data_IF_632087673019
#
_entry.id   IF_632087673019
#
_cell.length_a   1.000
_cell.length_b   1.000
_cell.length_c   1.000
_cell.angle_alpha   90.00
_cell.angle_beta   90.00
_cell.angle_gamma   90.00
#
_symmetry.space_group_name_H-M   'P 1'
#
loop_
_entity.id
_entity.type
_entity.pdbx_description
1 polymer ?
#
# COMPACT_ATOMS: atom_id res chain seq x y z
N UNK A 1 37.72 -5.37 35.91
CA UNK A 1 37.67 -5.02 34.38
C UNK A 1 36.75 -5.78 33.77
N UNK A 2 35.28 -5.36 33.76
CA UNK A 2 34.26 -6.19 32.72
C UNK A 2 34.67 -5.95 31.85
N UNK A 3 34.88 -7.10 30.96
CA UNK A 3 34.75 -6.96 29.20
C UNK A 3 33.13 -6.61 29.15
N UNK A 4 32.90 -4.78 28.66
CA UNK A 4 31.48 -4.99 28.27
C UNK A 4 31.41 -5.94 26.80
N UNK A 5 30.69 -6.38 26.75
CA UNK A 5 30.07 -7.25 25.43
C UNK A 5 29.37 -6.15 24.64
N UNK A 6 30.10 -6.71 23.46
CA UNK A 6 29.30 -5.52 22.18
C UNK A 6 28.27 -6.16 22.13
N UNK A 7 26.95 -5.20 22.80
CA UNK A 7 25.81 -5.92 22.36
C UNK A 7 25.34 -5.90 20.78
N UNK A 8 25.45 -7.10 20.44
CA UNK A 8 24.63 -6.64 18.93
C UNK A 8 23.28 -6.03 18.78
N UNK A 9 23.30 -5.04 17.66
CA UNK A 9 22.22 -4.09 17.96
C UNK A 9 20.92 -4.54 17.43
N UNK A 10 19.74 -5.09 18.52
CA UNK A 10 18.87 -5.79 18.19
C UNK A 10 18.21 -5.01 17.33
N UNK A 11 17.70 -5.56 16.18
CA UNK A 11 17.38 -4.59 14.99
C UNK A 11 15.84 -4.38 15.67
N UNK A 12 15.61 -3.38 14.84
CA UNK A 12 14.29 -2.37 15.60
C UNK A 12 13.06 -3.23 15.06
N UNK A 13 11.83 -3.26 15.92
CA UNK A 13 10.52 -3.57 15.59
C UNK A 13 10.06 -2.70 14.47
N UNK A 14 10.05 -1.89 14.64
CA UNK A 14 9.87 -0.90 13.61
C UNK A 14 10.00 -0.88 12.10
N UNK A 15 11.59 -1.33 11.71
CA UNK A 15 11.49 -1.97 10.54
C UNK A 15 11.55 -3.08 10.06
N UNK A 16 11.22 -4.03 10.81
CA UNK A 16 10.31 -4.99 10.58
C UNK A 16 9.23 -5.43 10.43
N UNK A 17 8.65 -4.12 10.61
CA UNK A 17 6.95 -3.77 10.75
C UNK A 17 6.76 -3.22 9.23
N UNK A 18 7.49 -2.03 9.18
CA UNK A 18 7.82 -1.72 7.73
C UNK A 18 7.94 -2.35 6.40
N UNK A 19 8.96 -3.48 6.91
CA UNK A 19 8.97 -4.72 5.63
C UNK A 19 8.40 -5.37 5.28
N UNK A 20 7.60 -5.98 6.66
CA UNK A 20 6.74 -6.73 6.74
C UNK A 20 5.56 -6.53 5.96
N UNK A 21 4.59 -4.92 6.09
CA UNK A 21 3.66 -4.25 5.22
C UNK A 21 4.07 -3.73 3.79
N UNK A 22 5.27 -3.74 3.80
CA UNK A 22 6.03 -3.38 1.81
C UNK A 22 5.75 -4.94 1.45
N UNK A 23 6.24 -5.87 1.85
CA UNK A 23 6.43 -6.99 1.55
C UNK A 23 4.93 -7.45 1.90
N UNK A 24 3.70 -7.25 1.83
CA UNK A 24 2.42 -7.38 1.74
C UNK A 24 1.59 -6.49 0.46
N UNK A 25 2.38 -5.43 0.50
CA UNK A 25 1.85 -4.57 -0.65
C UNK A 25 2.22 -5.50 -1.83
N UNK A 26 3.55 -5.21 -1.78
CA UNK A 26 4.58 -6.40 -3.20
C UNK A 26 4.18 -7.74 -3.76
N UNK A 27 3.29 -8.44 -2.48
CA UNK A 27 2.87 -9.58 -2.63
C UNK A 27 1.37 -9.85 -3.17
N UNK A 28 0.77 -8.84 -2.65
CA UNK A 28 -0.55 -8.05 -3.32
C UNK A 28 -0.52 -7.79 -5.11
N UNK A 29 0.48 -6.75 -5.44
CA UNK A 29 1.08 -6.49 -6.53
C UNK A 29 1.54 -7.87 -7.82
N UNK A 30 2.41 -9.06 -6.89
CA UNK A 30 2.55 -9.77 -7.73
C UNK A 30 1.17 -10.47 -8.18
N UNK A 31 0.41 -11.29 -7.44
CA UNK A 31 -0.30 -12.04 -7.51
C UNK A 31 -1.54 -11.05 -8.13
N UNK A 32 -2.08 -9.91 -8.28
CA UNK A 32 -2.47 -9.43 -9.01
C UNK A 32 -2.25 -9.48 -10.35
N UNK A 33 -0.62 -8.82 -10.82
CA UNK A 33 -0.22 -8.97 -11.92
C UNK A 33 0.10 -10.58 -12.62
N UNK A 34 0.26 -11.64 -11.93
CA UNK A 34 0.20 -12.95 -12.18
C UNK A 34 -1.09 -13.43 -12.98
N UNK A 35 -2.01 -12.80 -11.97
CA UNK A 35 -3.54 -13.17 -12.32
C UNK A 35 -3.98 -12.02 -13.76
N UNK A 36 -3.70 -10.79 -13.69
CA UNK A 36 -3.92 -9.95 -14.89
C UNK A 36 -2.90 -10.57 -16.37
N UNK A 37 -1.67 -11.18 -16.08
CA UNK A 37 -0.74 -11.46 -17.00
C UNK A 37 -1.25 -13.01 -17.59
N UNK A 38 -1.75 -13.67 -17.00
CA UNK A 38 -2.53 -14.92 -17.22
C UNK A 38 -3.84 -14.34 -18.46
N UNK A 39 -4.23 -13.90 -17.57
CA UNK A 39 -5.45 -13.20 -18.64
C UNK A 39 -5.42 -12.66 -19.88
N UNK A 40 -4.89 -11.60 -19.95
CA UNK A 40 -3.91 -10.78 -21.16
C UNK A 40 -3.32 -11.32 -21.93
N UNK A 41 -2.59 -12.90 -21.91
CA UNK A 41 -2.19 -13.81 -22.34
C UNK A 41 -2.97 -14.35 -23.38
N UNK A 42 -3.96 -14.73 -22.40
CA UNK A 42 -5.21 -15.67 -22.94
C UNK A 42 -5.71 -14.77 -23.91
N UNK A 43 -6.04 -13.65 -23.89
CA UNK A 43 -7.33 -12.44 -24.95
C UNK A 43 -6.44 -11.93 -25.78
N UNK A 44 -4.64 -12.08 -25.67
CA UNK A 44 -3.99 -11.58 -26.97
C UNK A 44 -3.63 -13.07 -27.82
N UNK A 45 -3.70 -13.98 -27.62
CA UNK A 45 -3.43 -15.01 -28.22
C UNK A 45 -4.83 -15.17 -29.12
N UNK A 46 -6.18 -14.84 -28.83
CA UNK A 46 -7.23 -15.09 -29.61
C UNK A 46 -7.05 -13.72 -30.21
N UNK A 47 -6.94 -12.63 -29.60
CA UNK A 47 -6.86 -11.51 -30.88
C UNK A 47 -5.61 -11.70 -31.82
N UNK A 48 -4.68 -12.34 -31.70
CA UNK A 48 -3.77 -12.36 -32.47
C UNK A 48 -3.54 -13.53 -33.94
N UNK A 49 -4.73 -14.72 -33.28
CA UNK A 49 -4.83 -15.96 -34.32
C UNK A 49 -6.35 -15.26 -35.04
N UNK A 50 -7.12 -14.00 -34.52
CA UNK A 50 -7.74 -13.77 -35.02
C UNK A 50 -7.43 -12.91 -36.47
N UNK A 51 -7.17 -13.31 -37.72
CA UNK A 51 -6.10 -12.16 -38.78
C UNK A 51 -7.42 -12.65 -40.26
N UNK A 52 -8.63 -13.08 -40.21
CA UNK A 52 -9.46 -13.04 -41.21
C UNK A 52 -10.03 -11.40 -40.71
N UNK A 53 -10.53 -11.16 -41.60
CA UNK A 53 -11.84 -10.19 -41.44
C UNK A 53 -13.11 -10.09 -42.74
N UNK A 54 -14.00 -9.78 -42.41
CA UNK A 54 -15.51 -9.77 -43.10
C UNK A 54 -16.56 -8.75 -42.45
N UNK A 55 -17.56 -8.44 -43.17
CA UNK A 55 -18.94 -8.15 -42.48
C UNK A 55 -19.56 -8.57 -41.90
N UNK A 56 -20.49 -8.53 -40.74
CA UNK A 56 -21.76 -9.36 -40.59
C UNK A 56 -22.81 -7.99 -40.19
N UNK A 57 -24.09 -8.49 -39.98
CA UNK A 57 -24.95 -7.84 -39.45
C UNK A 57 -25.91 -8.25 -38.12
N UNK A 58 -25.57 -7.24 -37.10
CA UNK A 58 -26.12 -7.69 -35.74
C UNK A 58 -27.73 -7.87 -35.84
N UNK A 59 -28.34 -8.92 -35.59
CA UNK A 59 -29.99 -9.71 -35.61
C UNK A 59 -30.74 -9.22 -34.83
N UNK A 60 -29.77 -9.54 -33.47
CA UNK A 60 -30.34 -8.99 -32.30
C UNK A 60 -29.26 -8.43 -31.13
N UNK A 61 -29.90 -7.83 -30.05
CA UNK A 61 -29.18 -7.30 -29.26
C UNK A 61 -29.35 -7.18 -28.02
N UNK A 62 -29.04 -7.98 -27.04
CA UNK A 62 -29.89 -8.22 -25.40
C UNK A 62 -28.77 -8.09 -24.50
N UNK A 63 -29.09 -6.81 -24.00
CA UNK A 63 -28.13 -6.34 -23.00
C UNK A 63 -26.69 -6.34 -23.21
N UNK A 64 -25.33 -6.99 -22.71
CA UNK A 64 -24.55 -7.38 -22.97
C UNK A 64 -24.10 -8.73 -23.98
N UNK A 65 -25.25 -8.87 -25.26
CA UNK A 65 -25.27 -10.10 -25.68
C UNK A 65 -25.65 -9.61 -27.22
N UNK A 66 -25.04 -9.76 -28.34
CA UNK A 66 -25.52 -9.71 -29.60
C UNK A 66 -25.68 -11.21 -30.19
N UNK A 67 -26.46 -11.13 -30.88
CA UNK A 67 -26.22 -12.52 -32.21
C UNK A 67 -26.00 -11.62 -33.23
N UNK A 68 -25.13 -12.07 -33.96
CA UNK A 68 -24.08 -11.52 -35.18
C UNK A 68 -24.53 -12.40 -36.14
N UNK A 69 -25.43 -12.24 -37.63
CA UNK A 69 -25.15 -12.99 -39.08
C UNK A 69 -23.97 -12.41 -39.59
N UNK A 70 -23.32 -13.51 -39.88
CA UNK A 70 -21.96 -13.53 -41.08
C UNK A 70 -21.61 -14.72 -42.04
N UNK A 71 -20.88 -14.63 -42.86
CA UNK A 71 -20.26 -15.29 -43.29
C UNK A 71 -18.77 -15.31 -43.34
N UNK A 72 -18.11 -16.56 -42.85
CA UNK A 72 -16.92 -16.47 -42.85
C UNK A 72 -16.06 -17.38 -44.33
N UNK A 73 -14.88 -16.55 -44.91
CA UNK A 73 -14.43 -17.28 -46.19
C UNK A 73 -14.52 -18.89 -46.31
N UNK A 74 -14.85 -19.14 -47.47
CA UNK A 74 -15.42 -20.32 -47.74
C UNK A 74 -16.60 -21.43 -47.00
N UNK A 75 -16.91 -20.39 -46.30
CA UNK A 75 -17.91 -21.41 -45.39
C UNK A 75 -19.24 -20.77 -45.55
N UNK A 76 -20.44 -21.47 -44.94
CA UNK A 76 -22.21 -20.70 -45.08
C UNK A 76 -22.06 -19.65 -44.60
N UNK A 77 -23.15 -18.73 -44.51
CA UNK A 77 -23.97 -17.86 -43.37
C UNK A 77 -23.79 -18.63 -42.18
N UNK A 78 -23.56 -18.07 -41.09
CA UNK A 78 -24.09 -18.44 -39.85
C UNK A 78 -24.53 -16.98 -38.96
N UNK A 79 -24.65 -17.78 -37.49
CA UNK A 79 -25.47 -16.69 -36.58
C UNK A 79 -24.42 -17.21 -35.32
N UNK A 80 -24.11 -15.90 -34.59
CA UNK A 80 -23.09 -16.29 -33.76
C UNK A 80 -23.40 -15.53 -32.21
N UNK A 81 -23.53 -15.93 -31.34
CA UNK A 81 -24.42 -15.13 -29.88
C UNK A 81 -22.25 -14.74 -29.76
N UNK A 82 -22.28 -13.32 -29.38
CA UNK A 82 -21.35 -12.53 -28.77
C UNK A 82 -21.73 -11.78 -27.48
N UNK A 83 -20.56 -12.08 -26.59
CA UNK A 83 -20.53 -11.03 -25.67
C UNK A 83 -19.78 -9.57 -25.86
N UNK A 84 -20.35 -8.81 -25.27
CA UNK A 84 -19.66 -7.47 -25.44
C UNK A 84 -19.48 -6.31 -24.37
N UNK A 85 -18.64 -5.90 -24.07
CA UNK A 85 -18.08 -4.76 -22.78
C UNK A 85 -19.10 -3.94 -22.48
N UNK A 86 -20.04 -3.48 -23.46
CA UNK A 86 -21.25 -2.40 -23.03
C UNK A 86 -22.34 -2.86 -23.70
N UNK A 87 -23.10 -1.79 -24.08
CA UNK A 87 -24.24 -2.14 -24.89
C UNK A 87 -24.05 -2.30 -26.12
N UNK A 88 -24.86 -3.39 -26.65
CA UNK A 88 -25.05 -3.90 -27.31
C UNK A 88 -25.23 -3.04 -29.23
N UNK A 89 -24.59 -3.54 -29.70
CA UNK A 89 -25.52 -2.20 -31.09
C UNK A 89 -26.62 -2.35 -31.52
N UNK A 90 -27.54 -1.47 -31.92
CA UNK A 90 -28.90 -1.72 -32.18
C UNK A 90 -28.84 -3.29 -33.48
N UNK A 91 -29.78 -4.38 -33.77
CA UNK A 91 -30.34 -4.84 -35.03
C UNK A 91 -30.29 -4.09 -36.18
N UNK A 92 -29.54 -4.46 -36.98
CA UNK A 92 -29.21 -4.10 -38.62
C UNK A 92 -27.83 -3.46 -38.76
N UNK A 93 -26.95 -3.35 -37.27
CA UNK A 93 -26.23 -2.64 -37.52
C UNK A 93 -25.35 -3.56 -38.41
N UNK A 94 -24.62 -3.30 -39.11
CA UNK A 94 -23.62 -3.72 -39.88
C UNK A 94 -22.00 -3.65 -39.39
N UNK A 95 -21.06 -4.60 -39.16
CA UNK A 95 -20.00 -4.23 -38.46
C UNK A 95 -19.03 -5.38 -38.80
N UNK A 96 -17.59 -4.97 -38.57
CA UNK A 96 -16.35 -5.84 -39.03
C UNK A 96 -16.48 -6.40 -38.48
N UNK A 97 -16.63 -7.76 -38.86
CA UNK A 97 -15.88 -9.24 -37.74
C UNK A 97 -14.88 -9.92 -38.07
N UNK A 98 -14.10 -9.90 -36.96
CA UNK A 98 -12.35 -10.37 -37.13
C UNK A 98 -12.45 -11.85 -36.58
N UNK A 99 -11.97 -12.79 -37.50
CA UNK A 99 -12.01 -14.45 -36.95
C UNK A 99 -10.96 -15.29 -37.39
N UNK A 100 -10.57 -15.87 -36.40
CA UNK A 100 -9.46 -16.96 -36.97
C UNK A 100 -10.14 -18.06 -37.99
N UNK A 101 -9.15 -17.91 -38.80
CA UNK A 101 -10.02 -18.48 -40.12
C UNK A 101 -9.82 -20.27 -39.70
N UNK A 102 -8.76 -21.07 -39.10
CA UNK A 102 -8.60 -21.95 -38.55
C UNK A 102 -9.67 -22.60 -37.46
N UNK A 103 -9.88 -21.59 -36.68
CA UNK A 103 -10.96 -21.80 -35.72
C UNK A 103 -12.36 -20.49 -35.98
N UNK A 104 -13.45 -20.57 -36.92
CA UNK A 104 -14.12 -19.62 -36.77
C UNK A 104 -14.96 -19.48 -36.44
N UNK A 105 -15.40 -20.48 -35.24
CA UNK A 105 -16.50 -20.26 -33.98
C UNK A 105 -16.41 -19.09 -32.82
N UNK A 106 -15.10 -18.77 -33.16
CA UNK A 106 -15.23 -17.09 -32.31
C UNK A 106 -14.88 -16.06 -32.85
N UNK A 107 -15.72 -15.21 -33.92
CA UNK A 107 -15.79 -14.20 -34.30
C UNK A 107 -15.46 -12.94 -32.99
N UNK A 108 -15.26 -11.54 -33.35
CA UNK A 108 -14.89 -11.02 -32.66
C UNK A 108 -15.50 -9.41 -33.46
N UNK A 109 -16.05 -8.82 -32.60
CA UNK A 109 -16.17 -7.33 -33.24
C UNK A 109 -16.06 -6.35 -32.58
N UNK A 110 -15.97 -4.85 -32.89
CA UNK A 110 -15.47 -3.79 -31.80
C UNK A 110 -16.03 -4.08 -30.19
N UNK A 111 -16.23 -4.04 -29.26
CA UNK A 111 -16.71 -4.04 -28.17
C UNK A 111 -17.06 -5.23 -27.47
N UNK A 112 -16.47 -6.08 -28.28
CA UNK A 112 -15.96 -7.59 -27.76
C UNK A 112 -15.30 -7.57 -26.57
N UNK A 113 -15.98 -8.26 -25.26
CA UNK A 113 -15.76 -8.76 -24.17
C UNK A 113 -14.36 -9.22 -23.99
N UNK A 114 -13.69 -9.62 -25.01
CA UNK A 114 -12.02 -10.06 -25.20
C UNK A 114 -11.20 -8.93 -25.10
N UNK A 115 -11.78 -7.69 -25.61
CA UNK A 115 -11.17 -6.67 -26.37
C UNK A 115 -11.14 -6.00 -24.38
N UNK A 116 -12.09 -5.36 -23.84
CA UNK A 116 -12.41 -4.86 -22.79
C UNK A 116 -11.43 -6.12 -21.52
N UNK A 117 -11.92 -7.08 -21.31
CA UNK A 117 -10.86 -7.97 -20.68
C UNK A 117 -8.95 -8.11 -21.61
N UNK A 118 -8.85 -7.76 -22.53
CA UNK A 118 -7.59 -7.68 -22.60
C UNK A 118 -6.72 -6.41 -22.42
N UNK A 119 -7.88 -5.17 -22.52
CA UNK A 119 -7.20 -3.71 -21.77
C UNK A 119 -7.34 -3.59 -19.70
N UNK A 120 -8.55 -4.07 -19.53
CA UNK A 120 -8.40 -4.24 -18.18
C UNK A 120 -7.31 -5.21 -17.44
N UNK A 121 -6.62 -6.35 -18.05
CA UNK A 121 -6.13 -7.08 -17.40
C UNK A 121 -4.98 -6.74 -17.76
N UNK A 122 -4.56 -5.31 -19.08
CA UNK A 122 -3.17 -4.15 -19.09
C UNK A 122 -3.35 -3.48 -18.15
N UNK A 123 -4.39 -2.79 -17.69
CA UNK A 123 -4.81 -1.83 -16.76
C UNK A 123 -3.91 -2.24 -15.65
N UNK A 124 -4.53 -3.48 -15.10
CA UNK A 124 -4.28 -4.26 -13.63
C UNK A 124 -2.69 -4.84 -13.48
N UNK A 125 -2.08 -4.49 -14.86
CA UNK A 125 -0.91 -4.91 -15.04
C UNK A 125 0.23 -3.29 -14.56
N UNK A 126 -0.44 -2.33 -15.08
CA UNK A 126 0.03 -1.29 -15.16
C UNK A 126 0.05 -0.76 -13.42
N UNK A 127 -1.12 -0.86 -13.04
CA UNK A 127 -1.13 -0.15 -11.65
C UNK A 127 -0.34 -1.13 -10.52
N UNK A 128 -0.31 -2.57 -10.96
CA UNK A 128 0.78 -3.19 -10.27
C UNK A 128 1.82 -2.69 -10.16
N UNK A 129 2.33 -2.56 -11.48
CA UNK A 129 3.98 -2.40 -11.54
C UNK A 129 4.45 -0.98 -11.10
N UNK A 130 3.15 0.22 -11.17
CA UNK A 130 3.01 1.01 -10.69
C UNK A 130 3.86 1.57 -8.91
N UNK A 131 2.73 0.63 -8.52
CA UNK A 131 2.34 0.47 -7.23
C UNK A 131 3.27 -0.07 -6.56
N UNK A 132 4.08 -1.28 -7.16
CA UNK A 132 5.21 -2.14 -6.48
C UNK A 132 6.54 -0.77 -6.00
N UNK A 133 6.49 -0.21 -7.87
CA UNK A 133 7.50 1.11 -7.79
C UNK A 133 7.86 2.12 -6.96
N UNK A 134 6.24 2.30 -6.61
CA UNK A 134 6.52 3.34 -5.10
C UNK A 134 6.94 2.71 -4.38
N UNK A 135 6.45 1.53 -3.77
CA UNK A 135 6.83 1.25 -2.18
C UNK A 135 8.16 0.69 -2.61
N UNK A 136 8.69 0.29 -3.35
CA UNK A 136 9.99 0.12 -3.50
C UNK A 136 11.31 0.96 -3.70
N UNK A 137 10.47 2.33 -4.37
CA UNK A 137 11.33 3.95 -4.04
C UNK A 137 11.47 4.13 -3.14
N UNK A 138 9.96 4.60 -2.22
CA UNK A 138 9.65 4.82 -1.04
C UNK A 138 10.77 3.96 0.36
N UNK A 139 10.69 2.42 -0.08
CA UNK A 139 11.64 1.57 0.76
C UNK A 139 13.10 2.41 1.01
N UNK A 140 14.08 2.65 -0.72
CA UNK A 140 14.50 3.09 -0.72
C UNK A 140 15.41 3.77 -0.39
N UNK A 141 14.52 5.45 -0.37
CA UNK A 141 14.58 6.33 0.05
C UNK A 141 14.55 6.51 1.46
N UNK A 142 13.84 5.65 2.22
CA UNK A 142 13.62 5.71 3.46
C UNK A 142 15.18 5.00 4.15
N UNK A 143 15.14 3.53 3.68
CA UNK A 143 16.66 3.22 3.64
C UNK A 143 17.83 4.53 3.63
N UNK A 144 18.09 4.28 2.67
CA UNK A 144 19.04 5.57 2.23
C UNK A 144 19.10 6.84 2.50
N UNK A 145 18.08 8.01 3.73
CA UNK A 145 17.82 8.85 4.00
C UNK A 145 18.43 8.18 5.87
N UNK A 146 17.84 7.52 6.07
CA UNK A 146 18.26 6.75 7.55
C UNK A 146 19.61 6.05 7.93
N UNK A 147 20.29 5.72 6.77
CA UNK A 147 21.71 5.28 6.95
C UNK A 147 22.64 6.98 7.34
N UNK A 148 22.02 7.69 5.90
CA UNK A 148 22.67 9.46 6.19
C UNK A 148 22.39 9.96 7.34
N UNK A 149 21.30 9.38 7.85
CA UNK A 149 21.14 10.51 9.45
C UNK A 149 22.11 10.14 10.13
N UNK A 150 22.19 8.30 10.70
CA UNK A 150 22.87 7.64 11.34
C UNK A 150 24.84 8.05 11.49
N UNK A 151 24.88 8.78 9.99
CA UNK A 151 26.74 8.77 9.56
C UNK A 151 26.95 10.42 10.21
N UNK A 152 25.92 10.95 10.78
CA UNK A 152 25.88 12.41 11.46
C UNK A 152 26.65 12.34 12.64
N UNK A 153 27.05 13.47 13.16
CA UNK A 153 27.97 13.76 14.44
C UNK A 153 26.47 13.14 15.34
N UNK A 154 26.65 12.66 16.52
CA UNK A 154 26.04 12.58 17.58
C UNK A 154 26.47 13.79 18.52
N UNK A 155 25.07 14.33 18.92
CA UNK A 155 25.60 15.15 20.06
C UNK A 155 24.00 14.94 21.18
N UNK A 156 24.53 15.69 22.87
CA UNK A 156 23.70 14.99 23.76
C UNK A 156 22.77 16.06 24.01
N UNK A 157 21.45 15.66 24.10
CA UNK A 157 20.07 16.76 24.01
C UNK A 157 19.01 16.06 25.03
N UNK A 158 18.78 16.62 26.17
CA UNK A 158 17.47 16.65 26.61
C UNK A 158 16.70 16.82 25.87
N UNK A 159 15.49 15.49 26.17
CA UNK A 159 14.22 15.53 25.58
C UNK A 159 13.24 15.15 26.34
N UNK A 160 11.79 15.04 26.30
CA UNK A 160 10.64 14.80 26.38
C UNK A 160 10.22 13.89 25.60
N UNK A 161 9.43 12.41 25.95
CA UNK A 161 8.42 11.92 24.88
C UNK A 161 7.38 12.28 24.76
N UNK A 162 6.75 13.07 23.69
CA UNK A 162 5.15 13.13 23.87
C UNK A 162 4.63 12.34 22.61
N UNK A 163 3.63 12.11 23.01
CA UNK A 163 2.35 11.40 22.23
C UNK A 163 1.32 11.98 21.67
N UNK A 164 1.09 12.25 20.03
CA UNK A 164 0.02 13.20 19.36
C UNK A 164 -0.79 12.11 18.91
N UNK A 165 -2.33 12.08 19.10
CA UNK A 165 -3.56 11.69 18.33
C UNK A 165 -4.16 12.46 17.29
N UNK A 166 -3.98 12.34 16.47
CA UNK A 166 -4.32 13.09 15.42
C UNK A 166 -5.60 11.62 14.33
N UNK A 167 -7.09 12.05 15.22
CA UNK A 167 -7.97 10.93 14.64
C UNK A 167 -7.90 9.57 15.14
N UNK A 168 -7.76 8.26 14.08
CA UNK A 168 -7.67 7.19 14.59
C UNK A 168 -5.90 7.02 14.70
N UNK A 169 -4.81 7.73 14.06
CA UNK A 169 -3.58 7.34 14.50
C UNK A 169 -2.74 8.67 15.75
N UNK A 170 -2.29 7.62 16.08
CA UNK A 170 -1.28 7.59 17.31
C UNK A 170 0.21 7.96 16.48
N UNK A 171 0.89 8.71 17.61
CA UNK A 171 2.57 9.03 16.76
C UNK A 171 3.41 9.59 18.08
N UNK A 172 4.12 8.65 18.19
CA UNK A 172 5.68 9.01 19.13
C UNK A 172 6.09 10.36 18.45
N UNK A 173 6.39 11.36 19.04
CA UNK A 173 7.56 12.18 19.12
C UNK A 173 8.89 12.60 20.21
N UNK A 174 9.68 12.67 19.65
CA UNK A 174 10.65 13.76 20.69
C UNK A 174 11.01 14.64 21.07
N UNK A 175 10.53 15.93 22.13
CA UNK A 175 10.13 17.13 22.16
C UNK A 175 11.87 18.08 22.62
N UNK A 176 12.44 18.17 22.42
CA UNK A 176 13.66 18.61 22.78
C UNK A 176 13.46 20.19 24.08
N UNK A 177 14.33 20.18 24.74
CA UNK A 177 14.09 20.77 25.77
C UNK A 177 15.45 22.12 25.76
N UNK A 178 15.35 22.47 24.72
CA UNK A 178 16.26 23.02 23.85
C UNK A 178 15.45 23.88 23.40
N UNK A 179 15.82 25.94 23.32
CA UNK A 179 15.57 26.90 22.64
C UNK A 179 16.31 27.05 21.35
N UNK A 180 15.92 27.37 20.11
CA UNK A 180 14.16 26.97 20.19
C UNK A 180 13.86 25.38 20.27
N UNK A 181 12.14 24.85 20.63
CA UNK A 181 12.04 23.57 21.13
C UNK A 181 11.97 23.26 19.16
N UNK A 182 12.17 22.04 19.63
CA UNK A 182 11.98 20.92 18.07
C UNK A 182 11.27 19.81 18.35
N UNK A 183 10.40 19.34 17.43
CA UNK A 183 9.79 17.96 17.51
C UNK A 183 10.49 16.71 16.53
N UNK A 184 10.61 16.08 17.25
CA UNK A 184 11.41 14.94 16.33
C UNK A 184 10.63 13.60 16.28
N UNK A 185 9.67 13.59 15.11
CA UNK A 185 8.92 12.29 15.07
C UNK A 185 9.66 10.66 15.13
N UNK A 186 9.68 10.19 15.50
CA UNK A 186 10.05 8.59 15.91
C UNK A 186 8.76 7.48 15.66
N UNK A 187 9.78 6.23 15.36
CA UNK A 187 8.64 5.15 15.08
C UNK A 187 8.90 4.45 16.66
N UNK A 188 7.72 3.94 16.83
CA UNK A 188 7.29 4.00 17.91
C UNK A 188 8.19 2.50 18.21
N UNK A 189 9.07 2.53 19.61
CA UNK A 189 10.12 1.47 20.22
C UNK A 189 9.69 1.40 21.70
N UNK A 190 9.29 0.04 22.34
CA UNK A 190 8.84 -0.28 23.59
C UNK A 190 10.01 0.86 24.84
N UNK A 191 11.15 0.94 24.21
CA UNK A 191 12.10 1.68 25.33
C UNK A 191 11.59 2.61 24.96
N UNK A 192 10.41 3.71 24.04
CA UNK A 192 10.10 4.99 24.40
C UNK A 192 9.31 5.15 25.63
N UNK A 193 8.04 4.18 26.17
CA UNK A 193 7.36 4.14 26.77
C UNK A 193 8.25 3.69 28.76
N UNK A 194 9.43 3.87 28.54
CA UNK A 194 10.35 3.71 29.66
C UNK A 194 10.38 4.66 29.87
N UNK A 195 11.02 5.56 29.18
CA UNK A 195 11.70 6.68 29.61
C UNK A 195 11.23 7.81 30.75
N UNK A 196 12.22 8.09 31.59
CA UNK A 196 11.81 9.37 32.63
C UNK A 196 11.71 10.60 31.24
N UNK A 197 10.50 11.43 31.78
CA UNK A 197 10.58 12.77 31.20
C UNK A 197 11.22 13.53 32.24
N UNK A 198 12.16 14.47 32.22
CA UNK A 198 13.12 14.74 31.07
C UNK A 198 13.95 13.33 31.02
N UNK A 199 14.71 13.26 29.47
CA UNK A 199 15.96 12.11 29.45
C UNK A 199 16.79 12.80 28.82
N UNK A 200 18.18 12.33 28.91
CA UNK A 200 18.69 12.47 27.89
C UNK A 200 19.17 11.44 27.15
N UNK A 201 19.07 12.39 25.79
CA UNK A 201 19.62 11.83 24.45
C UNK A 201 21.05 11.68 23.27
N UNK A 202 21.46 10.69 22.78
CA UNK A 202 22.35 10.92 21.63
C UNK A 202 21.35 11.03 20.21
N UNK A 203 21.45 12.12 19.78
CA UNK A 203 20.96 12.62 18.61
C UNK A 203 22.49 12.57 17.21
N UNK A 204 22.21 11.97 16.64
CA UNK A 204 22.52 12.02 15.37
C UNK A 204 22.07 12.98 14.30
N UNK A 205 23.03 14.09 14.02
CA UNK A 205 22.60 15.59 13.57
C UNK A 205 22.35 16.63 14.35
N UNK A 206 21.59 17.91 13.62
CA UNK A 206 21.13 18.92 14.25
C UNK A 206 20.10 18.80 13.89
N UNK A 207 19.16 19.26 15.05
CA UNK A 207 17.43 19.36 14.74
C UNK A 207 17.01 20.62 13.99
N UNK A 208 18.08 21.55 14.67
CA UNK A 208 17.80 23.01 13.83
C UNK A 208 18.10 23.38 12.79
N UNK A 209 19.04 22.50 11.75
CA UNK A 209 19.45 22.29 10.62
C UNK A 209 19.08 21.30 9.50
N UNK A 210 18.52 19.95 10.38
CA UNK A 210 18.92 18.97 9.75
C UNK A 210 16.90 18.38 9.60
N UNK A 211 16.51 18.08 8.76
CA UNK A 211 15.05 17.59 8.56
C UNK A 211 14.95 16.44 9.44
N UNK A 212 15.72 15.36 8.92
CA UNK A 212 15.83 13.62 9.64
C UNK A 212 17.19 13.71 10.62
N UNK A 213 16.57 13.56 11.86
CA UNK A 213 17.51 12.84 12.76
C UNK A 213 17.27 11.66 13.46
N UNK A 214 18.27 10.75 13.44
CA UNK A 214 18.37 9.52 14.81
C UNK A 214 18.51 9.72 15.95
N UNK A 215 17.57 8.64 16.72
CA UNK A 215 18.01 9.04 18.23
C UNK A 215 18.72 7.64 18.92
N UNK A 216 19.31 7.83 19.40
CA UNK A 216 20.05 6.93 19.96
C UNK A 216 20.17 6.72 21.74
N UNK A 217 19.53 6.15 22.36
CA UNK A 217 18.83 5.89 24.00
C UNK A 217 19.14 4.60 24.40
N UNK A 218 20.50 4.39 25.47
CA UNK A 218 20.37 3.10 25.93
C UNK A 218 21.01 2.21 24.77
N UNK A 219 21.62 2.81 23.90
CA UNK A 219 21.77 1.72 22.54
C UNK A 219 20.96 1.57 21.72
N UNK A 220 19.49 1.64 22.21
CA UNK A 220 18.95 1.39 21.16
C UNK A 220 18.41 2.88 19.98
N UNK A 221 18.49 2.63 18.55
CA UNK A 221 18.76 3.30 17.31
C UNK A 221 17.04 3.47 17.23
N UNK A 222 16.37 4.87 17.35
CA UNK A 222 14.96 5.07 17.18
C UNK A 222 15.56 6.21 15.80
N UNK A 223 14.72 5.21 14.70
CA UNK A 223 14.47 5.93 13.03
C UNK A 223 13.43 6.55 13.60
N UNK A 224 13.81 8.01 12.47
CA UNK A 224 12.81 9.15 12.14
C UNK A 224 11.77 8.49 11.30
N UNK A 225 10.25 8.45 11.91
CA UNK A 225 9.49 8.16 11.24
C UNK A 225 9.18 9.76 10.14
N UNK A 226 9.67 10.93 10.36
CA UNK A 226 9.28 12.06 9.41
C UNK A 226 10.42 13.11 9.68
N UNK A 227 10.15 14.01 9.41
CA UNK A 227 10.61 15.38 9.36
C UNK A 227 10.44 16.17 10.60
N UNK A 228 11.64 16.48 11.75
CA UNK A 228 11.83 17.58 12.46
C UNK A 228 10.94 18.44 11.81
N UNK A 229 9.96 18.99 13.28
CA UNK A 229 9.14 20.27 13.00
C UNK A 229 9.15 21.26 14.20
N UNK A 230 9.14 22.81 13.49
CA UNK A 230 9.54 23.45 14.81
C UNK A 230 8.47 23.95 15.80
N UNK A 231 6.73 23.40 14.80
CA UNK A 231 5.81 23.95 15.67
C UNK A 231 5.40 22.46 16.16
N UNK A 232 4.51 22.60 17.30
CA UNK A 232 3.86 21.22 17.99
C UNK A 232 3.15 20.43 17.02
N UNK A 233 3.02 19.44 16.80
CA UNK A 233 1.73 18.58 15.70
C UNK A 233 0.51 18.76 16.09
N UNK A 234 -0.45 18.88 15.40
CA UNK A 234 -1.56 18.83 15.78
C UNK A 234 -2.26 17.64 16.21
N UNK A 235 -3.26 17.87 17.03
CA UNK A 235 -3.73 17.02 17.83
C UNK A 235 -3.80 16.61 19.35
N UNK A 236 -4.52 16.02 19.99
CA UNK A 236 -4.88 15.17 21.73
C UNK A 236 -3.12 15.25 21.72
N UNK A 237 -2.63 15.86 22.61
CA UNK A 237 -1.14 15.71 22.95
C UNK A 237 -1.35 14.94 24.35
N UNK A 238 -0.28 14.06 25.20
CA UNK A 238 -0.29 12.62 26.35
C UNK A 238 1.67 12.88 26.55
N UNK A 239 1.67 13.12 27.72
CA UNK A 239 2.71 13.27 27.90
C UNK A 239 3.16 11.63 28.96
N UNK A 240 5.13 11.63 28.63
CA UNK A 240 5.24 10.67 29.90
C UNK A 240 5.12 10.98 31.00
N UNK A 241 4.72 9.91 31.75
CA UNK A 241 5.61 10.24 33.74
C UNK A 241 6.30 10.24 33.99
N UNK A 242 6.81 11.38 34.75
CA UNK A 242 8.08 11.97 35.15
C UNK A 242 8.95 10.73 36.07
N UNK A 243 8.37 9.52 36.33
CA UNK A 243 8.93 8.61 36.93
C UNK A 243 8.50 7.19 36.33
N UNK A 244 8.84 5.92 35.30
CA UNK A 244 8.01 5.08 35.47
C UNK A 244 8.48 4.18 36.14
N UNK A 245 6.96 3.83 36.40
CA UNK A 245 6.86 2.14 37.56
C UNK A 245 7.33 1.24 37.03
N UNK A 246 7.30 -0.06 37.82
CA UNK A 246 7.47 -1.42 37.12
C UNK A 246 5.66 -1.84 36.31
N UNK A 247 4.79 -1.24 36.55
CA UNK A 247 4.23 -1.09 35.67
C UNK A 247 3.78 -1.12 34.11
N UNK A 248 4.99 -0.03 34.39
CA UNK A 248 5.01 0.74 33.11
C UNK A 248 6.42 -0.54 31.76
N UNK A 249 6.97 -1.15 32.59
CA UNK A 249 7.94 -1.93 32.15
C UNK A 249 7.22 -2.70 31.89
N UNK A 250 6.67 -3.45 32.43
CA UNK A 250 5.38 -4.61 32.24
C UNK A 250 4.74 -4.42 30.92
N UNK A 251 3.87 -2.94 31.22
CA UNK A 251 3.47 -2.61 29.68
C UNK A 251 4.14 -2.73 28.65
N UNK A 252 5.46 -2.10 28.63
CA UNK A 252 6.39 -2.14 27.97
C UNK A 252 6.31 -3.24 27.12
N UNK A 253 6.61 -4.04 27.56
CA UNK A 253 7.19 -5.77 27.16
C UNK A 253 5.90 -6.55 26.49
N UNK A 254 4.38 -5.87 27.08
CA UNK A 254 3.52 -6.23 25.92
C UNK A 254 3.38 -5.61 25.01
N UNK A 255 3.62 -4.12 24.20
CA UNK A 255 3.89 -3.46 23.65
C UNK A 255 4.50 -3.49 22.21
N UNK A 256 5.71 -4.89 22.96
CA UNK A 256 6.68 -5.64 21.73
C UNK A 256 5.45 -6.08 21.03
N UNK A 257 4.78 -6.82 21.05
CA UNK A 257 3.73 -7.50 20.91
C UNK A 257 3.41 -7.38 19.34
N UNK A 258 3.73 -7.79 18.49
CA UNK A 258 3.99 -7.60 16.92
C UNK A 258 2.05 -6.71 16.64
N UNK A 259 1.40 -8.24 17.08
CA UNK A 259 -0.55 -8.05 17.45
C UNK A 259 -0.84 -7.03 17.43
N UNK A 260 -0.07 -6.07 18.86
CA UNK A 260 -1.02 -4.75 19.20
C UNK A 260 -0.73 -3.54 17.75
N UNK A 261 0.36 -3.56 17.30
CA UNK A 261 1.03 -2.87 16.41
C UNK A 261 -0.20 -3.41 14.76
N UNK A 262 -0.65 -4.42 14.67
CA UNK A 262 -1.48 -4.41 13.80
C UNK A 262 -2.96 -3.81 13.74
N UNK A 263 -3.17 -4.08 15.41
CA UNK A 263 -4.41 -3.74 16.22
C UNK A 263 -4.47 -2.11 15.74
N UNK A 264 -3.36 -1.23 16.23
CA UNK A 264 -3.20 -0.11 15.97
C UNK A 264 -3.26 0.78 14.65
N UNK A 265 -3.14 -0.07 13.68
CA UNK A 265 -3.06 0.02 12.26
C UNK A 265 -4.17 -0.35 11.36
N UNK A 266 -5.25 -1.23 11.86
CA UNK A 266 -6.35 -1.59 11.76
C UNK A 266 -7.58 -0.62 11.37
N UNK A 267 -7.27 0.50 11.74
CA UNK A 267 -8.55 1.73 11.59
C UNK A 267 -7.94 2.14 9.61
N UNK A 268 -7.25 1.92 9.49
CA UNK A 268 -6.50 2.21 8.30
C UNK A 268 -7.38 1.46 6.96
N UNK A 269 -7.89 0.38 7.30
CA UNK A 269 -8.51 -0.53 6.11
C UNK A 269 -9.61 -0.29 6.10
N UNK A 270 -10.34 0.57 7.03
CA UNK A 270 -11.76 0.37 6.69
C UNK A 270 -12.29 1.36 5.60
N UNK A 271 -11.77 2.33 4.96
CA UNK A 271 -11.89 2.61 3.37
C UNK A 271 -11.51 1.87 2.77
N UNK A 272 -10.75 0.64 2.48
CA UNK A 272 -10.65 -0.02 1.16
C UNK A 272 -11.02 -0.51 0.74
N UNK A 273 -12.72 -1.36 1.30
CA UNK A 273 -13.68 -2.07 0.97
C UNK A 273 -14.18 -0.79 0.12
N UNK A 274 -15.01 0.37 0.52
CA UNK A 274 -15.76 1.52 0.13
C UNK A 274 -15.49 1.93 -0.95
N UNK A 275 -13.51 2.39 -1.03
CA UNK A 275 -13.59 2.59 -2.22
C UNK A 275 -13.22 1.87 -3.42
N UNK A 276 -13.19 0.96 -2.68
CA UNK A 276 -12.65 -0.44 -3.67
C UNK A 276 -14.44 -0.69 -4.72
N UNK A 277 -15.94 -0.34 -4.00
CA UNK A 277 -16.63 -0.28 -4.19
C UNK A 277 -16.93 0.49 -5.55
N UNK A 278 -16.76 2.06 -4.89
CA UNK A 278 -16.78 3.17 -5.51
C UNK A 278 -16.08 2.39 -7.20
N UNK A 279 -14.79 2.26 -6.81
CA UNK A 279 -13.95 1.85 -8.37
C UNK A 279 -14.48 1.05 -9.01
N UNK A 280 -15.04 -0.17 -8.50
CA UNK A 280 -15.41 -1.31 -9.22
C UNK A 280 -16.92 -0.74 -9.92
N UNK A 281 -17.68 0.01 -9.43
CA UNK A 281 -18.92 0.12 -9.95
C UNK A 281 -18.59 1.05 -10.84
N UNK A 282 -18.09 2.23 -10.86
CA UNK A 282 -17.09 3.22 -12.23
C UNK A 282 -16.41 2.09 -13.44
N UNK A 283 -15.84 1.10 -13.11
CA UNK A 283 -15.31 0.21 -14.26
C UNK A 283 -15.83 -0.68 -14.69
N UNK A 284 -17.07 -0.80 -14.20
CA UNK A 284 -18.06 -2.39 -14.97
C UNK A 284 -17.65 -3.31 -14.12
N UNK A 285 -16.61 -3.72 -13.23
CA UNK A 285 -15.78 -4.89 -12.52
C UNK A 285 -17.01 -5.55 -11.85
N UNK A 286 -16.65 -7.07 -11.49
CA UNK A 286 -17.29 -7.56 -11.15
C UNK A 286 -17.06 -7.70 -9.23
N UNK A 287 -17.47 -8.57 -8.81
CA UNK A 287 -16.85 -9.15 -7.10
C UNK A 287 -15.19 -9.45 -7.19
N UNK A 288 -14.78 -9.91 -7.99
CA UNK A 288 -12.77 -9.65 -8.38
C UNK A 288 -12.21 -8.70 -8.33
N UNK A 289 -12.63 -7.99 -9.18
CA UNK A 289 -12.12 -6.52 -9.23
C UNK A 289 -12.58 -6.10 -7.73
N UNK A 290 -13.75 -5.88 -7.22
CA UNK A 290 -13.83 -5.32 -6.07
C UNK A 290 -12.94 -5.46 -4.86
N UNK A 291 -12.56 -7.23 -4.55
CA UNK A 291 -11.72 -7.96 -4.10
C UNK A 291 -10.34 -7.80 -4.04
N UNK A 292 -9.62 -7.43 -6.03
CA UNK A 292 -8.64 -7.46 -5.54
C UNK A 292 -7.94 -5.45 -5.49
N UNK A 293 -8.97 -4.77 -5.65
CA UNK A 293 -8.58 -3.53 -5.12
C UNK A 293 -8.88 -3.27 -3.67
N UNK A 294 -9.86 -3.83 -2.77
CA UNK A 294 -9.85 -4.08 -1.50
C UNK A 294 -8.81 -4.63 -1.02
N UNK A 295 -8.28 -5.62 -1.21
CA UNK A 295 -6.54 -6.13 -0.89
C UNK A 295 -5.66 -5.47 -1.44
N UNK A 296 -5.82 -4.66 -2.68
CA UNK A 296 -4.53 -3.65 -2.58
C UNK A 296 -4.40 -2.42 -2.07
N UNK A 297 -5.94 -1.60 -1.62
CA UNK A 297 -5.94 -0.41 -0.95
C UNK A 297 -5.82 -0.58 0.88
N UNK A 298 -5.63 -1.70 1.01
CA UNK A 298 -6.10 -2.59 2.51
C UNK A 298 -4.10 -2.36 2.20
N UNK A 299 -3.91 -2.97 2.12
CA UNK A 299 -2.59 -3.36 1.85
C UNK A 299 -1.61 -2.12 1.97
N UNK A 300 -2.00 -1.00 1.26
CA UNK A 300 -1.18 0.38 1.05
C UNK A 300 -1.84 0.76 2.47
N UNK A 301 -2.93 0.72 3.28
CA UNK A 301 -3.28 1.18 4.51
C UNK A 301 -2.39 1.32 5.50
N UNK A 302 -2.45 -0.24 5.38
CA UNK A 302 -1.23 -0.68 6.43
C UNK A 302 0.32 0.25 6.17
N UNK A 303 0.39 -0.42 5.26
CA UNK A 303 2.04 0.38 4.55
C UNK A 303 1.80 1.64 4.92
N UNK A 304 1.07 2.73 4.61
CA UNK A 304 0.94 4.38 5.37
C UNK A 304 1.09 4.41 6.53
N UNK A 305 0.27 3.35 7.14
CA UNK A 305 0.30 3.52 8.50
C UNK A 305 1.55 3.49 9.46
N UNK A 306 2.48 1.74 8.79
CA UNK A 306 3.64 1.98 8.87
C UNK A 306 4.75 3.28 8.64
N UNK A 307 4.40 3.67 7.70
CA UNK A 307 5.98 4.28 6.90
C UNK A 307 5.46 5.78 7.85
N UNK A 308 4.56 6.17 8.48
CA UNK A 308 4.03 7.14 9.11
C UNK A 308 4.27 7.00 10.74
N UNK A 309 4.50 5.40 11.61
CA UNK A 309 5.14 5.03 12.67
C UNK A 309 4.07 5.41 13.90
N UNK A 310 2.94 4.53 13.23
CA UNK A 310 2.20 4.19 14.21
C UNK A 310 2.74 3.80 15.92
N UNK A 311 1.93 4.43 16.59
CA UNK A 311 1.96 4.08 18.29
C UNK A 311 1.30 3.38 18.36
N UNK A 312 1.38 1.74 18.87
CA UNK A 312 0.27 0.77 19.26
C UNK A 312 -0.09 1.00 21.01
N UNK A 313 0.51 2.62 21.60
CA UNK A 313 0.27 2.89 22.92
C UNK A 313 -0.96 3.02 23.46
N UNK A 314 -1.48 4.12 22.97
CA UNK A 314 -2.35 4.89 22.94
C UNK A 314 -3.90 4.04 22.90
N UNK A 315 -4.06 2.52 22.60
CA UNK A 315 -5.34 1.45 23.55
C UNK A 315 -5.08 1.75 25.03
N UNK A 316 -5.82 2.95 25.39
CA UNK A 316 -6.46 2.19 27.27
C UNK A 316 -7.28 1.45 26.54
N UNK A 317 -7.67 0.17 26.88
CA UNK A 317 -8.76 0.03 27.59
C UNK A 317 -9.43 0.88 28.49
N UNK A 318 -11.19 1.22 28.02
CA UNK A 318 -11.35 1.68 29.08
C UNK A 318 -12.03 0.59 29.28
#
# INVERSE_FOLDING_TARGET
MATAGVAVPRRSPALRHGLATSALVLLVCALLAVVAGTAFTSAAHRLDAATARTFGTVTAADGDGAQLRWTPAGSAERTDTLELAGPAPPAGTRTEVAYDPAAPDRPLIPGAAVLAAADRSLGTLFLSAATALVVLTACGWQLASRRRAMTRVARTVPVRRVQVQTGLLTRSWLETDTVPRRFIPVHFDPVLVTLPSPTTVRLHGNPLDHRLVTVEINGHVLHPSGPVRAVEPRGRRTDNPAQPDESTRQRAALLAARSRQWRADLPMLVPAPVIALLWTYVDGGGLSTWLSATALLGALGLWLAALRGSDPSSHRTY
#
